data_IF_842082211420
#
_entry.id   IF_842082211420
#
_cell.length_a   1.000
_cell.length_b   1.000
_cell.length_c   1.000
_cell.angle_alpha   90.00
_cell.angle_beta   90.00
_cell.angle_gamma   90.00
#
_symmetry.space_group_name_H-M   'P 1'
#
loop_
_entity.id
_entity.type
_entity.pdbx_description
1 polymer ?
#
# COMPACT_ATOMS: atom_id res chain seq x y z
N UNK A 1 14.70 5.45 9.14
CA UNK A 1 12.88 4.79 8.86
C UNK A 1 13.18 3.87 7.61
N UNK A 2 12.19 2.66 8.08
CA UNK A 2 12.36 1.39 7.30
C UNK A 2 11.85 1.27 6.46
N UNK A 3 11.36 1.81 4.97
CA UNK A 3 10.37 1.81 4.09
C UNK A 3 10.44 -0.11 3.85
N UNK A 4 9.17 -0.08 3.45
CA UNK A 4 9.07 -2.17 3.67
C UNK A 4 7.41 -2.03 2.57
N UNK A 5 8.29 -2.27 1.38
CA UNK A 5 7.05 -3.17 0.75
C UNK A 5 6.09 -4.07 1.12
N UNK A 6 4.72 -4.00 1.35
CA UNK A 6 3.97 -4.80 1.74
C UNK A 6 2.27 -5.14 1.20
N UNK A 7 2.21 -6.26 1.19
CA UNK A 7 0.59 -6.38 1.08
C UNK A 7 -0.40 -6.42 1.81
N UNK A 8 -1.56 -5.23 1.78
CA UNK A 8 -2.18 -5.15 2.86
C UNK A 8 -3.54 -5.84 2.52
N UNK A 9 -4.68 -5.94 3.23
CA UNK A 9 -5.99 -6.07 2.94
C UNK A 9 -6.34 -4.78 3.91
N UNK A 10 -7.60 -3.96 3.14
CA UNK A 10 -8.06 -2.93 3.64
C UNK A 10 -9.73 -2.56 4.02
N UNK A 11 -10.24 -3.82 2.93
CA UNK A 11 -11.60 -4.22 3.25
C UNK A 11 -11.96 -5.24 1.86
N UNK A 12 -12.93 -6.34 2.37
CA UNK A 12 -13.25 -7.42 1.19
C UNK A 12 -12.66 -7.08 -0.23
N UNK A 13 -11.59 -8.07 -0.44
CA UNK A 13 -11.63 -7.88 -1.89
C UNK A 13 -10.26 -6.48 -2.43
N UNK A 14 -10.39 -5.54 -1.38
CA UNK A 14 -9.23 -4.64 -1.44
C UNK A 14 -7.88 -5.30 -1.27
N UNK A 15 -7.32 -5.59 -1.65
CA UNK A 15 -6.02 -6.05 -1.75
C UNK A 15 -4.53 -4.77 -2.27
N UNK A 16 -3.80 -4.38 -1.35
CA UNK A 16 -3.03 -3.28 -2.07
C UNK A 16 -1.91 -3.84 -1.50
N UNK A 17 -0.61 -3.67 -2.84
CA UNK A 17 0.82 -3.14 -2.72
C UNK A 17 1.09 -2.08 -2.74
N UNK A 18 2.19 -1.88 -1.50
CA UNK A 18 2.63 -0.51 -1.20
C UNK A 18 3.65 -0.72 -0.82
N UNK A 19 4.29 0.64 -0.89
CA UNK A 19 5.89 1.15 0.58
C UNK A 19 4.76 1.26 1.20
N UNK A 20 5.19 1.17 3.01
CA UNK A 20 4.56 1.68 4.02
C UNK A 20 5.38 2.11 5.19
N UNK A 21 4.80 3.14 5.57
CA UNK A 21 5.72 3.52 7.03
C UNK A 21 4.60 3.65 8.01
N UNK A 22 5.64 3.62 8.92
CA UNK A 22 4.84 4.05 10.33
C UNK A 22 5.04 5.49 10.55
N UNK A 23 4.08 6.08 11.52
CA UNK A 23 4.37 7.41 11.61
C UNK A 23 4.16 7.76 13.11
N UNK A 24 5.00 8.75 13.70
CA UNK A 24 4.22 9.01 15.15
C UNK A 24 2.86 9.74 15.13
N UNK A 25 2.13 8.89 15.72
CA UNK A 25 0.81 9.94 15.50
C UNK A 25 -0.15 9.77 17.39
N UNK A 26 -1.47 10.48 17.41
CA UNK A 26 -2.00 10.53 18.74
C UNK A 26 -2.84 9.47 18.67
N UNK A 27 -3.52 8.88 19.15
CA UNK A 27 -4.30 7.81 19.99
C UNK A 27 -5.83 8.07 18.79
N UNK A 28 -5.96 7.36 17.76
CA UNK A 28 -7.11 7.93 16.63
C UNK A 28 -6.74 8.43 15.16
N UNK A 29 -5.32 9.08 15.50
CA UNK A 29 -5.04 9.58 14.33
C UNK A 29 -4.35 8.64 13.19
N UNK A 30 -3.86 8.80 11.49
CA UNK A 30 -3.69 7.95 11.17
C UNK A 30 -1.88 7.74 11.28
N UNK A 31 -2.21 6.70 11.59
CA UNK A 31 -0.52 6.47 11.96
C UNK A 31 0.41 5.42 10.86
N UNK A 32 0.10 5.01 10.04
CA UNK A 32 0.34 4.48 8.75
C UNK A 32 0.44 5.68 7.52
N UNK A 33 1.40 5.52 6.80
CA UNK A 33 1.60 6.22 5.32
C UNK A 33 1.74 5.16 4.11
N UNK A 34 1.13 5.04 3.29
CA UNK A 34 1.02 4.52 2.05
C UNK A 34 1.57 5.28 1.47
N UNK A 35 2.94 4.76 0.59
CA UNK A 35 3.12 5.53 -0.23
C UNK A 35 3.47 4.41 -1.51
N UNK A 36 2.74 5.70 -2.75
CA UNK A 36 2.03 5.01 -4.16
C UNK A 36 1.48 3.22 -4.04
N UNK A 37 0.42 3.28 -3.25
CA UNK A 37 -0.55 2.15 -2.97
C UNK A 37 -1.35 1.67 -4.66
N UNK A 38 -0.96 0.50 -4.84
CA UNK A 38 -1.57 -0.12 -5.99
C UNK A 38 -2.48 -1.13 -5.48
N UNK A 39 -3.46 -1.28 -6.15
CA UNK A 39 -5.29 -2.02 -5.80
C UNK A 39 -4.20 -3.86 -6.97
N UNK A 40 -4.54 -4.54 -6.08
CA UNK A 40 -3.66 -5.70 -6.73
C UNK A 40 -4.97 -7.00 -7.00
N UNK A 41 -5.33 -6.85 -8.20
CA UNK A 41 -6.01 -7.57 -9.13
C UNK A 41 -5.57 -9.35 -9.41
N UNK A 42 -4.16 -8.75 -9.81
CA UNK A 42 -3.47 -9.84 -10.39
C UNK A 42 -2.14 -9.76 -11.16
N UNK A 43 -1.50 -10.78 -11.53
CA UNK A 43 -0.09 -10.21 -11.61
C UNK A 43 0.14 -9.51 -12.72
N UNK A 44 -0.65 -9.54 -14.06
CA UNK A 44 -0.90 -8.78 -15.06
C UNK A 44 -1.52 -6.99 -14.93
N UNK A 45 -2.10 -6.71 -13.43
CA UNK A 45 -3.21 -5.82 -13.28
C UNK A 45 -2.80 -5.32 -12.13
N UNK A 46 -2.23 -4.27 -11.78
CA UNK A 46 -1.70 -3.59 -10.93
C UNK A 46 -2.76 -1.71 -11.31
N UNK A 47 -3.52 -1.88 -10.35
CA UNK A 47 -4.25 0.02 -10.96
C UNK A 47 -3.85 0.88 -9.54
N UNK A 48 -3.48 2.14 -9.72
CA UNK A 48 -3.14 3.38 -8.77
C UNK A 48 -4.75 2.89 -7.35
N UNK A 49 -4.22 2.94 -6.35
CA UNK A 49 -5.80 2.51 -5.39
C UNK A 49 -6.37 4.04 -5.18
N UNK A 50 -6.50 5.15 -5.63
CA UNK A 50 -6.91 5.91 -5.91
C UNK A 50 -6.92 6.49 -7.52
N UNK A 51 -8.00 6.25 -8.63
CA UNK A 51 -7.78 7.14 -9.59
C UNK A 51 -8.51 8.32 -9.74
N UNK A 52 -9.11 9.20 -8.80
CA UNK A 52 -9.08 10.07 -9.12
C UNK A 52 -8.66 11.46 -8.60
N UNK A 53 -7.15 10.97 -8.24
CA UNK A 53 -6.24 12.00 -6.87
C UNK A 53 -4.66 11.49 -7.96
N UNK A 54 -3.96 12.49 -8.16
CA UNK A 54 -2.45 12.26 -8.88
C UNK A 54 -2.12 11.81 -7.47
N UNK A 55 -2.01 12.11 -5.97
CA UNK A 55 -1.58 12.03 -5.10
C UNK A 55 -0.96 10.71 -4.80
N UNK A 56 0.04 10.54 -4.62
CA UNK A 56 0.96 8.88 -4.25
C UNK A 56 1.04 8.61 -2.76
N UNK A 57 0.66 9.52 -1.80
CA UNK A 57 0.75 9.28 -0.37
C UNK A 57 -0.16 9.57 0.11
N UNK A 58 -0.62 8.49 1.32
CA UNK A 58 -2.04 8.29 2.11
C UNK A 58 -2.33 8.28 3.19
N UNK A 59 -2.31 8.72 4.01
CA UNK A 59 -2.77 8.25 5.90
C UNK A 59 -3.47 7.50 5.62
N UNK A 60 -3.13 6.49 6.57
CA UNK A 60 -4.42 5.44 6.87
C UNK A 60 -3.93 5.34 8.40
N UNK A 61 -5.41 5.09 9.38
CA UNK A 61 -4.78 4.17 10.32
C UNK A 61 -4.36 2.66 10.29
N UNK A 62 -3.31 2.05 11.43
CA UNK A 62 -3.05 0.70 11.21
C UNK A 62 -4.26 0.10 11.62
N UNK A 63 -5.50 0.57 12.47
CA UNK A 63 -6.38 0.23 12.71
C UNK A 63 -7.33 -0.60 11.26
N UNK A 64 -7.35 0.37 10.20
CA UNK A 64 -8.41 -0.06 8.97
C UNK A 64 -7.63 -1.03 8.54
N UNK A 65 -6.17 -1.59 8.55
CA UNK A 65 -5.88 -2.92 7.67
C UNK A 65 -6.04 -3.91 8.73
N UNK A 66 -7.30 -4.50 8.36
CA UNK A 66 -7.32 -6.19 8.01
C UNK A 66 -6.15 -7.47 8.34
N UNK A 67 -5.22 -6.97 7.65
CA UNK A 67 -4.25 -8.21 7.21
C UNK A 67 -3.01 -7.20 6.93
N UNK A 68 -1.89 -7.56 7.55
CA UNK A 68 -0.70 -7.26 6.69
C UNK A 68 0.47 -8.24 6.15
N UNK A 69 0.85 -8.51 5.35
CA UNK A 69 1.88 -9.77 4.68
C UNK A 69 3.14 -9.33 3.80
N UNK A 70 3.74 -10.19 3.44
CA UNK A 70 5.32 -10.04 2.89
C UNK A 70 4.42 -10.44 1.37
N UNK A 71 4.83 -9.35 0.25
CA UNK A 71 4.74 -10.01 -1.23
C UNK A 71 5.70 -11.14 -2.00
N UNK A 72 5.10 -11.43 -2.72
CA UNK A 72 5.98 -12.79 -3.49
C UNK A 72 7.19 -11.73 -4.48
N UNK A 73 8.47 -12.56 -4.67
CA UNK A 73 9.56 -11.50 -5.34
C UNK A 73 8.80 -11.25 -6.89
N UNK A 74 8.00 -12.03 -7.25
CA UNK A 74 7.51 -11.60 -9.06
C UNK A 74 6.04 -10.51 -8.88
N UNK A 75 5.48 -10.27 -7.15
CA UNK A 75 4.63 -9.22 -7.22
C UNK A 75 5.71 -8.04 -6.92
N UNK A 76 6.53 -8.13 -6.06
CA UNK A 76 7.53 -6.80 -5.89
C UNK A 76 8.03 -6.54 -7.14
N UNK A 77 8.83 -7.34 -8.03
CA UNK A 77 9.26 -7.37 -9.44
C UNK A 77 8.53 -6.01 -10.05
N UNK A 78 6.75 -6.72 -10.48
CA UNK A 78 6.14 -6.22 -11.04
C UNK A 78 5.82 -4.41 -10.73
N UNK A 79 5.34 -4.62 -9.56
CA UNK A 79 5.09 -3.67 -8.32
C UNK A 79 5.83 -2.32 -8.94
N UNK A 80 7.33 -2.28 -8.46
CA UNK A 80 8.92 -1.84 -9.18
C UNK A 80 8.78 -0.88 -10.30
N UNK A 81 7.86 -2.14 -11.33
CA UNK A 81 8.15 -1.45 -12.57
C UNK A 81 6.76 -0.41 -12.92
N UNK A 82 5.85 -0.17 -12.01
CA UNK A 82 5.09 0.45 -12.16
C UNK A 82 4.59 1.83 -11.31
N UNK A 83 6.01 1.76 -9.86
CA UNK A 83 6.74 3.02 -9.43
C UNK A 83 7.79 3.50 -9.60
N UNK A 84 9.13 2.82 -10.40
CA UNK A 84 9.94 3.16 -11.02
C UNK A 84 9.58 5.14 -11.70
N UNK A 85 9.77 5.99 -11.08
CA UNK A 85 10.31 7.29 -11.42
C UNK A 85 11.56 7.39 -12.58
#
# INVERSE_FOLDING_TARGET
MSKSIKCILIDVDNVLITEIEEVAADVGEPDCRLINPYRFYNIKEMKPWIEISDQTEYMIRSSDILTIADPTEEVIEKYLELTKE
#
